data_IF_624905942866
#
_entry.id   IF_624905942866
#
_cell.length_a   1.000
_cell.length_b   1.000
_cell.length_c   1.000
_cell.angle_alpha   90.00
_cell.angle_beta   90.00
_cell.angle_gamma   90.00
#
_symmetry.space_group_name_H-M   'P 1'
#
loop_
_entity.id
_entity.type
_entity.pdbx_description
1 polymer ?
#
# COMPACT_ATOMS: atom_id res chain seq x y z
N UNK A 1 -7.67 -12.73 -26.95
CA UNK A 1 -7.76 -11.81 -26.47
C UNK A 1 -7.50 -11.64 -24.84
N UNK A 2 -7.25 -12.46 -24.16
CA UNK A 2 -7.38 -12.38 -22.59
C UNK A 2 -5.97 -11.80 -22.14
N UNK A 3 -4.80 -12.00 -22.55
CA UNK A 3 -3.43 -11.87 -22.59
C UNK A 3 -3.23 -10.65 -22.99
N UNK A 4 -4.02 -10.24 -23.85
CA UNK A 4 -3.84 -8.56 -24.25
C UNK A 4 -4.70 -7.75 -22.79
N UNK A 5 -5.89 -8.23 -22.79
CA UNK A 5 -6.19 -7.62 -21.96
C UNK A 5 -5.87 -7.34 -20.40
N UNK A 6 -5.15 -8.24 -19.90
CA UNK A 6 -4.45 -8.44 -18.72
C UNK A 6 -3.22 -7.83 -18.65
N UNK A 7 -2.39 -7.36 -19.99
CA UNK A 7 -1.67 -6.66 -20.29
C UNK A 7 -1.65 -5.26 -20.06
N UNK A 8 -3.22 -4.72 -21.05
CA UNK A 8 -3.34 -3.57 -20.82
C UNK A 8 -3.54 -3.27 -19.50
N UNK A 9 -4.31 -4.29 -18.57
CA UNK A 9 -4.68 -3.42 -17.54
C UNK A 9 -3.77 -3.57 -16.39
N UNK A 10 -2.64 -4.23 -16.79
CA UNK A 10 -1.78 -4.38 -15.62
C UNK A 10 -0.39 -3.07 -16.25
N UNK A 11 -0.72 -2.45 -17.22
CA UNK A 11 0.25 -1.11 -17.69
C UNK A 11 -0.54 -0.16 -16.88
N UNK A 12 -2.00 0.38 -17.11
CA UNK A 12 -2.79 1.40 -16.59
C UNK A 12 -2.26 1.12 -14.94
N UNK A 13 -2.72 0.09 -14.52
CA UNK A 13 -2.76 -0.22 -12.96
C UNK A 13 -1.14 0.34 -12.59
N UNK A 14 -0.13 0.13 -13.07
CA UNK A 14 1.14 -0.20 -12.74
C UNK A 14 1.63 1.85 -12.89
N UNK A 15 1.06 2.10 -14.38
CA UNK A 15 0.63 3.74 -14.13
C UNK A 15 -0.12 4.44 -13.23
N UNK A 16 -1.00 4.15 -13.14
CA UNK A 16 -1.62 4.45 -11.26
C UNK A 16 -1.30 4.58 -10.32
N UNK A 17 -0.61 3.67 -9.64
CA UNK A 17 0.53 3.06 -9.27
C UNK A 17 1.55 3.98 -8.64
N UNK A 18 2.62 4.14 -10.03
CA UNK A 18 3.60 5.07 -10.59
C UNK A 18 3.39 6.61 -9.79
N UNK A 19 1.96 7.04 -10.32
CA UNK A 19 1.47 8.48 -9.95
C UNK A 19 1.09 8.31 -9.23
N UNK A 20 0.85 7.69 -7.91
CA UNK A 20 0.28 7.71 -6.41
C UNK A 20 1.86 7.30 -5.80
N UNK A 21 2.67 7.10 -6.14
CA UNK A 21 4.03 6.59 -5.09
C UNK A 21 4.50 7.41 -4.25
N UNK A 22 4.39 8.79 -4.43
CA UNK A 22 4.69 9.27 -3.51
C UNK A 22 3.91 9.44 -2.45
N UNK A 23 2.62 9.87 -2.72
CA UNK A 23 1.73 9.79 -1.43
C UNK A 23 1.35 8.53 -0.76
N UNK A 24 1.34 7.40 -1.31
CA UNK A 24 1.55 6.20 -0.62
C UNK A 24 3.10 5.94 -0.08
N UNK A 25 4.06 6.16 -0.10
CA UNK A 25 5.25 6.30 0.89
C UNK A 25 5.03 7.16 1.95
N UNK A 26 4.12 8.36 1.75
CA UNK A 26 4.54 9.50 2.80
C UNK A 26 3.51 8.45 4.21
N UNK A 27 2.15 8.09 3.15
CA UNK A 27 1.39 7.32 4.54
C UNK A 27 2.28 6.30 4.94
N UNK A 28 3.23 5.32 4.04
CA UNK A 28 3.29 4.54 5.10
C UNK A 28 4.52 4.71 5.81
N UNK A 29 5.01 6.06 5.55
CA UNK A 29 5.69 6.13 6.75
C UNK A 29 4.98 7.38 7.91
N UNK A 30 3.69 8.06 7.47
CA UNK A 30 3.25 8.89 8.80
C UNK A 30 3.00 7.11 9.49
N UNK A 31 1.78 6.17 8.99
CA UNK A 31 1.72 5.17 10.01
C UNK A 31 2.63 4.60 10.84
N UNK A 32 4.03 4.20 10.41
CA UNK A 32 5.23 4.00 10.79
C UNK A 32 5.32 4.93 12.24
N UNK A 33 5.20 6.28 12.27
CA UNK A 33 5.14 7.38 12.92
C UNK A 33 4.42 7.38 14.09
N UNK A 34 3.47 7.09 13.37
CA UNK A 34 1.96 6.81 14.42
C UNK A 34 1.96 5.72 15.23
N UNK A 35 2.27 4.60 14.87
CA UNK A 35 2.36 3.49 15.50
C UNK A 35 4.04 3.66 16.62
N UNK A 36 4.75 3.93 15.81
CA UNK A 36 6.21 4.07 17.29
C UNK A 36 5.53 5.03 18.04
N UNK A 37 4.56 6.28 17.74
CA UNK A 37 4.42 7.59 18.92
C UNK A 37 3.16 6.45 19.81
N UNK A 38 2.63 5.79 19.14
CA UNK A 38 1.42 5.00 19.86
C UNK A 38 2.17 3.75 20.80
N UNK A 39 2.57 3.42 20.37
CA UNK A 39 3.74 2.47 21.21
C UNK A 39 4.47 3.13 22.28
N UNK A 40 5.22 4.05 22.14
CA UNK A 40 5.73 4.91 23.32
C UNK A 40 5.07 5.56 24.45
N UNK A 41 3.51 6.07 23.67
CA UNK A 41 2.37 6.87 24.34
C UNK A 41 2.27 5.54 25.44
N UNK A 42 2.19 4.55 25.37
CA UNK A 42 1.17 3.74 26.22
C UNK A 42 2.32 3.21 27.19
N UNK A 43 3.60 2.96 26.41
CA UNK A 43 4.83 2.41 27.30
C UNK A 43 5.50 3.48 28.34
N UNK A 44 5.18 5.17 28.02
CA UNK A 44 5.55 5.42 29.08
C UNK A 44 4.74 5.74 30.33
N UNK A 45 5.03 6.26 31.56
CA UNK A 45 4.74 6.51 32.81
C UNK A 45 4.38 8.02 33.15
N UNK A 46 5.79 8.54 32.47
CA UNK A 46 5.61 10.33 32.63
C UNK A 46 4.33 11.18 31.11
N UNK A 47 3.60 11.86 32.44
CA UNK A 47 2.38 12.81 31.65
C UNK A 47 3.21 13.75 30.71
N UNK A 48 4.31 14.07 30.93
CA UNK A 48 4.84 15.15 29.75
C UNK A 48 5.13 14.19 28.83
N UNK A 49 5.73 13.03 29.04
CA UNK A 49 6.29 11.91 27.30
C UNK A 49 4.97 11.69 27.44
N UNK A 50 3.95 11.28 27.77
CA UNK A 50 2.56 10.86 27.46
C UNK A 50 2.09 12.63 25.97
N UNK A 51 2.25 13.63 26.55
CA UNK A 51 1.55 14.71 25.59
C UNK A 51 2.34 14.56 24.66
N UNK A 52 3.75 14.92 24.91
CA UNK A 52 4.89 14.90 23.61
C UNK A 52 4.61 13.81 22.36
N UNK A 53 4.19 12.37 23.25
CA UNK A 53 4.22 11.24 22.20
C UNK A 53 2.93 11.48 21.63
N UNK A 54 1.51 12.38 21.85
CA UNK A 54 0.31 12.86 21.71
C UNK A 54 0.17 13.18 20.55
N UNK A 55 1.27 14.46 20.65
CA UNK A 55 1.26 15.17 19.50
C UNK A 55 2.02 14.42 18.08
N UNK A 56 3.31 14.00 18.72
CA UNK A 56 3.72 13.16 17.34
C UNK A 56 2.55 12.14 16.86
N UNK A 57 1.58 11.60 17.34
CA UNK A 57 0.82 10.29 16.66
C UNK A 57 -0.29 11.74 16.38
N UNK A 58 -0.76 12.65 16.56
CA UNK A 58 -1.87 13.90 15.78
C UNK A 58 -0.75 14.30 14.83
N UNK A 59 0.43 14.26 14.70
CA UNK A 59 0.98 14.85 13.40
C UNK A 59 0.85 13.45 12.01
N UNK A 60 1.43 12.14 12.72
CA UNK A 60 0.91 10.95 11.66
C UNK A 60 -0.16 11.16 11.15
N UNK A 61 -0.99 11.47 11.99
CA UNK A 61 -2.72 11.13 11.52
C UNK A 61 -3.12 11.81 10.47
N UNK A 62 -2.31 13.77 11.04
CA UNK A 62 -2.81 14.73 9.83
C UNK A 62 -2.05 14.56 8.53
N UNK A 63 -0.40 13.73 8.70
CA UNK A 63 0.09 13.24 7.46
C UNK A 63 -0.47 12.23 6.60
N UNK A 64 -1.20 10.89 7.25
CA UNK A 64 -2.01 10.20 6.96
C UNK A 64 -2.87 11.07 5.70
N UNK A 65 -3.93 11.45 6.76
CA UNK A 65 -5.33 12.18 6.37
C UNK A 65 -4.76 13.02 5.24
N UNK A 66 -3.72 13.60 5.25
CA UNK A 66 -3.65 14.57 4.07
C UNK A 66 -3.25 14.30 2.64
N UNK A 67 -3.17 12.38 2.68
CA UNK A 67 -2.49 11.70 1.49
C UNK A 67 -3.04 10.46 1.42
N UNK A 68 -4.45 11.22 1.36
CA UNK A 68 -5.78 9.97 0.44
C UNK A 68 -5.15 9.58 -1.07
N UNK A 69 -4.89 10.17 -1.85
CA UNK A 69 -4.13 9.48 -3.33
C UNK A 69 -3.52 8.20 -2.90
N UNK A 70 -2.98 7.95 -1.64
CA UNK A 70 -2.44 6.87 -1.36
C UNK A 70 -3.17 5.74 -1.35
N UNK A 71 -4.69 6.02 -1.14
CA UNK A 71 -5.55 4.49 -1.15
C UNK A 71 -5.68 4.36 -2.85
N UNK A 72 -5.92 5.17 -3.76
CA UNK A 72 -5.57 5.07 -4.78
C UNK A 72 -4.46 4.42 -5.24
N UNK A 73 -3.77 4.33 -4.98
CA UNK A 73 -2.20 4.07 -5.35
C UNK A 73 -2.38 2.06 -4.31
N UNK A 74 -3.17 1.97 -3.41
CA UNK A 74 -3.08 1.01 -2.51
C UNK A 74 -3.81 0.23 -3.40
N UNK A 75 -5.04 0.92 -4.23
CA UNK A 75 -5.91 -0.15 -5.04
C UNK A 75 -5.53 -0.83 -6.08
N UNK A 76 -4.08 0.57 -6.88
CA UNK A 76 -4.02 -0.12 -8.26
C UNK A 76 -2.82 -1.17 -8.03
N UNK A 77 -2.02 -0.55 -6.43
CA UNK A 77 -0.98 -2.38 -5.80
C UNK A 77 -1.92 -3.43 -6.11
N UNK A 78 -3.23 -3.22 -5.47
CA UNK A 78 -4.13 -4.65 -5.07
C UNK A 78 -4.29 -4.86 -6.37
N UNK A 79 -4.82 -4.55 -7.58
CA UNK A 79 -5.59 -4.97 -9.01
C UNK A 79 -3.89 -5.11 -9.53
N UNK A 80 -2.98 -4.71 -9.62
CA UNK A 80 -1.71 -5.17 -10.05
C UNK A 80 -1.14 -7.07 -9.45
N UNK A 81 -1.33 -7.09 -8.49
CA UNK A 81 -1.11 -8.39 -7.62
C UNK A 81 -2.16 -9.03 -8.01
N UNK A 82 -3.51 -9.16 -8.61
CA UNK A 82 -4.51 -9.55 -8.55
C UNK A 82 -4.02 -10.79 -10.39
N UNK A 83 -3.54 -9.24 -10.72
CA UNK A 83 -3.35 -9.30 -12.83
C UNK A 83 -1.69 -10.26 -12.57
N UNK A 84 -1.37 -10.07 -11.86
CA UNK A 84 -0.46 -11.49 -11.64
C UNK A 84 -0.13 -12.43 -11.84
N UNK A 85 -0.84 -12.44 -10.28
CA UNK A 85 -1.45 -13.57 -10.14
C UNK A 85 -2.44 -14.50 -10.82
N UNK A 86 -3.06 -13.71 -11.53
CA UNK A 86 -4.24 -14.85 -12.94
C UNK A 86 -3.07 -15.12 -13.54
N UNK A 87 -1.99 -14.12 -14.46
CA UNK A 87 -1.08 -14.48 -14.97
C UNK A 87 -0.09 -15.81 -14.79
N UNK A 88 0.03 -15.45 -13.77
CA UNK A 88 0.85 -16.67 -12.81
C UNK A 88 0.18 -18.65 -13.11
N UNK A 89 -1.05 -18.28 -13.04
CA UNK A 89 -2.04 -19.46 -12.64
C UNK A 89 -2.57 -19.55 -14.41
N UNK A 90 -2.50 -18.79 -15.24
CA UNK A 90 -2.76 -19.09 -16.59
C UNK A 90 -1.63 -19.92 -17.62
N UNK A 91 -0.19 -19.71 -16.79
CA UNK A 91 0.83 -20.21 -17.64
C UNK A 91 1.07 -21.61 -16.86
N UNK A 92 0.43 -21.67 -15.30
CA UNK A 92 0.57 -22.96 -14.91
C UNK A 92 -0.48 -24.32 -15.84
N UNK A 93 -2.04 -23.51 -15.74
CA UNK A 93 -2.50 -24.27 -16.35
C UNK A 93 -2.33 -24.64 -17.75
N UNK A 94 -1.57 -23.82 -18.58
CA UNK A 94 -1.24 -24.00 -19.98
C UNK A 94 0.09 -25.24 -19.91
N UNK A 95 1.04 -24.96 -18.65
CA UNK A 95 1.97 -26.31 -18.66
C UNK A 95 1.40 -27.58 -18.44
N UNK A 96 0.11 -27.58 -18.24
CA UNK A 96 -0.68 -28.58 -17.72
C UNK A 96 -1.09 -29.56 -19.06
N UNK A 97 -1.65 -29.16 -19.77
CA UNK A 97 -1.76 -29.31 -20.74
C UNK A 97 -1.24 -29.77 -21.83
N UNK A 98 0.28 -29.44 -22.19
CA UNK A 98 1.53 -30.00 -22.82
C UNK A 98 1.76 -30.93 -22.51
N UNK A 99 1.44 -31.32 -21.10
CA UNK A 99 2.65 -32.70 -20.44
C UNK A 99 1.40 -33.62 -20.55
N UNK A 100 -0.02 -33.80 -21.25
CA UNK A 100 -0.66 -35.12 -21.16
C UNK A 100 -0.59 -35.59 -22.89
#
# INVERSE_FOLDING_TARGET
MKKVLLIIGAVIAAAVLLANLGSLLVLAISVAIGYYGLRRFILTDSIGAKIGWGVVIGIGVCISLSNLPALIGLVALAVLYYLYRAWKKDKEAEKFDYTL
#
